data_IF_546045709519
#
_entry.id   IF_546045709519
#
_cell.length_a   1.000
_cell.length_b   1.000
_cell.length_c   1.000
_cell.angle_alpha   90.00
_cell.angle_beta   90.00
_cell.angle_gamma   90.00
#
_symmetry.space_group_name_H-M   'P 1'
#
loop_
_entity.id
_entity.type
_entity.pdbx_description
1 polymer ?
#
# COMPACT_ATOMS: atom_id res chain seq x y z
N UNK A 1 17.57 -36.31 -0.19
CA UNK A 1 17.88 -34.96 -0.45
C UNK A 1 17.51 -34.25 -1.71
N UNK A 2 18.46 -35.28 -2.81
CA UNK A 2 18.18 -34.56 -4.06
C UNK A 2 16.98 -34.13 -4.50
N UNK A 3 15.80 -34.93 -4.86
CA UNK A 3 14.70 -34.92 -5.27
C UNK A 3 13.84 -33.13 -4.70
N UNK A 4 14.24 -33.43 -3.39
CA UNK A 4 13.65 -32.05 -2.20
C UNK A 4 14.13 -30.92 -2.73
N UNK A 5 16.01 -30.95 -3.14
CA UNK A 5 16.31 -29.97 -3.86
C UNK A 5 15.86 -29.66 -5.05
N UNK A 6 15.42 -29.86 -6.05
CA UNK A 6 15.37 -29.96 -7.78
C UNK A 6 13.55 -29.81 -7.63
N UNK A 7 13.12 -29.74 -6.46
CA UNK A 7 11.23 -29.34 -6.12
C UNK A 7 11.73 -28.09 -5.91
N UNK A 8 12.50 -27.64 -4.98
CA UNK A 8 12.74 -26.11 -4.46
C UNK A 8 13.12 -25.12 -5.65
N UNK A 9 13.99 -25.66 -6.26
CA UNK A 9 14.68 -25.41 -8.09
C UNK A 9 13.82 -24.72 -8.95
N UNK A 10 12.29 -25.83 -9.01
CA UNK A 10 11.48 -25.97 -10.08
C UNK A 10 10.38 -24.59 -9.72
N UNK A 11 10.58 -24.68 -8.26
CA UNK A 11 9.66 -23.50 -7.52
C UNK A 11 10.18 -22.14 -7.63
N UNK A 12 11.49 -21.77 -7.39
CA UNK A 12 12.18 -20.57 -7.71
C UNK A 12 12.29 -20.23 -8.78
N UNK A 13 12.69 -21.48 -9.47
CA UNK A 13 12.25 -20.83 -11.56
C UNK A 13 11.04 -20.63 -11.33
N UNK A 14 9.88 -21.17 -10.98
CA UNK A 14 9.08 -21.02 -11.07
C UNK A 14 7.96 -19.79 -10.75
N UNK A 15 8.33 -19.17 -9.46
CA UNK A 15 8.02 -17.82 -8.89
C UNK A 15 8.96 -16.62 -9.81
N UNK A 16 10.16 -16.89 -10.10
CA UNK A 16 11.13 -15.78 -11.02
C UNK A 16 10.22 -15.46 -12.18
N UNK A 17 10.18 -16.81 -13.04
CA UNK A 17 9.15 -16.61 -14.23
C UNK A 17 8.09 -15.85 -14.30
N UNK A 18 6.92 -16.44 -13.39
CA UNK A 18 6.12 -15.42 -13.04
C UNK A 18 6.08 -14.31 -12.59
N UNK A 19 6.48 -13.91 -11.81
CA UNK A 19 6.95 -12.11 -11.49
C UNK A 19 7.32 -11.26 -12.99
N UNK A 20 8.38 -12.04 -13.67
CA UNK A 20 9.09 -11.60 -15.21
C UNK A 20 7.56 -11.51 -16.03
N UNK A 21 6.73 -12.81 -15.74
CA UNK A 21 5.61 -12.37 -16.97
C UNK A 21 4.97 -11.43 -16.46
N UNK A 22 4.49 -11.14 -15.32
CA UNK A 22 3.34 -10.27 -14.62
C UNK A 22 3.89 -8.56 -14.85
N UNK A 23 5.34 -8.41 -14.59
CA UNK A 23 5.96 -6.67 -15.22
C UNK A 23 6.03 -7.41 -16.21
N UNK A 24 6.56 -7.85 -17.40
CA UNK A 24 6.26 -7.53 -18.73
C UNK A 24 4.77 -7.22 -19.15
N UNK A 25 3.96 -8.12 -18.96
CA UNK A 25 2.47 -7.62 -18.95
C UNK A 25 2.33 -6.32 -18.24
N UNK A 26 2.74 -6.04 -17.15
CA UNK A 26 2.31 -4.78 -16.44
C UNK A 26 2.89 -3.61 -17.27
N UNK A 27 4.16 -3.70 -17.87
CA UNK A 27 4.88 -2.26 -18.69
C UNK A 27 4.32 -2.65 -19.80
N UNK A 28 3.74 -3.41 -20.82
CA UNK A 28 3.06 -3.40 -22.00
C UNK A 28 2.23 -2.53 -21.85
N UNK A 29 1.48 -3.05 -20.66
CA UNK A 29 -0.23 -2.43 -20.55
C UNK A 29 0.25 -1.27 -20.11
N UNK A 30 0.67 -0.80 -19.22
CA UNK A 30 1.31 0.96 -19.20
C UNK A 30 1.97 1.62 -20.46
N UNK A 31 2.63 0.99 -21.40
CA UNK A 31 3.52 1.48 -22.29
C UNK A 31 2.18 1.88 -23.88
N UNK A 32 1.74 0.31 -23.87
CA UNK A 32 -0.18 0.63 -24.81
C UNK A 32 -1.03 2.31 -24.27
N UNK A 33 -1.42 2.41 -22.88
CA UNK A 33 -2.15 3.47 -22.42
C UNK A 33 -1.59 4.68 -23.05
N UNK A 34 -0.29 4.89 -22.59
CA UNK A 34 0.39 6.23 -22.90
C UNK A 34 0.27 6.44 -24.33
N UNK A 35 0.24 5.13 -25.20
CA UNK A 35 0.32 5.68 -26.49
C UNK A 35 -1.05 6.06 -26.70
N UNK A 36 -2.17 5.43 -26.07
CA UNK A 36 -3.41 5.63 -26.68
C UNK A 36 -3.72 7.00 -26.19
N UNK A 37 -3.28 7.56 -25.16
CA UNK A 37 -3.40 8.79 -24.13
C UNK A 37 -2.43 9.64 -24.15
N UNK A 38 -1.60 10.61 -25.11
CA UNK A 38 -0.42 11.19 -24.90
C UNK A 38 -0.91 12.26 -24.31
N UNK A 39 0.43 12.53 -23.42
CA UNK A 39 -0.22 13.88 -22.41
C UNK A 39 -0.43 15.02 -23.61
N UNK A 40 -1.05 16.13 -22.84
CA UNK A 40 -1.58 16.89 -23.41
C UNK A 40 -1.14 17.85 -23.89
N UNK A 41 0.49 18.49 -23.55
CA UNK A 41 1.35 19.09 -23.50
C UNK A 41 2.63 18.68 -23.88
N UNK A 42 3.08 18.72 -24.85
CA UNK A 42 4.73 18.67 -25.21
C UNK A 42 5.88 19.03 -23.79
N UNK A 43 5.23 19.96 -23.35
CA UNK A 43 6.05 20.50 -21.76
C UNK A 43 5.99 19.19 -20.70
N UNK A 44 5.10 18.29 -20.71
CA UNK A 44 5.18 17.25 -19.69
C UNK A 44 6.40 15.94 -20.51
N UNK A 45 7.50 16.18 -21.49
CA UNK A 45 7.89 15.43 -22.55
C UNK A 45 9.18 15.34 -21.50
N UNK A 46 9.49 16.80 -20.93
CA UNK A 46 11.08 16.60 -20.67
C UNK A 46 11.31 16.07 -18.92
N UNK A 47 10.13 15.42 -18.38
CA UNK A 47 9.96 14.64 -17.22
C UNK A 47 10.13 13.37 -17.52
N UNK A 48 10.67 12.49 -18.48
CA UNK A 48 10.15 11.05 -17.93
C UNK A 48 11.60 10.65 -17.95
N UNK A 49 11.49 9.94 -17.01
CA UNK A 49 12.77 8.81 -16.77
C UNK A 49 13.66 8.54 -18.24
N UNK A 50 14.77 8.92 -18.09
CA UNK A 50 15.39 8.05 -19.71
C UNK A 50 14.98 6.89 -19.80
N UNK A 51 15.52 6.16 -21.04
CA UNK A 51 15.48 4.54 -21.33
C UNK A 51 16.20 3.94 -20.56
N UNK A 52 17.86 4.20 -19.81
CA UNK A 52 18.39 3.67 -18.98
C UNK A 52 17.85 3.31 -17.75
N UNK A 53 17.30 4.65 -17.36
CA UNK A 53 16.67 4.49 -15.51
C UNK A 53 15.39 3.57 -15.89
N UNK A 54 14.71 3.49 -17.27
CA UNK A 54 13.64 2.98 -16.58
C UNK A 54 13.92 1.58 -17.21
N UNK A 55 14.79 0.82 -17.47
CA UNK A 55 15.22 -0.55 -17.86
C UNK A 55 15.51 -1.08 -16.51
N UNK A 56 16.24 -0.02 -15.87
CA UNK A 56 16.83 0.11 -14.34
C UNK A 56 15.33 -0.58 -13.52
N UNK A 57 14.87 0.16 -13.30
CA UNK A 57 13.14 0.63 -13.02
C UNK A 57 12.55 -0.95 -12.75
N UNK A 58 12.40 -1.22 -14.36
CA UNK A 58 12.01 -2.83 -14.77
C UNK A 58 12.72 -4.02 -14.06
N UNK A 59 14.51 -4.04 -14.04
CA UNK A 59 14.70 -4.83 -13.59
C UNK A 59 14.64 -4.99 -11.90
N UNK A 60 14.53 -4.15 -11.37
CA UNK A 60 14.38 -3.64 -9.98
C UNK A 60 12.75 -4.67 -9.59
N UNK A 61 11.90 -3.85 -10.05
CA UNK A 61 10.51 -4.39 -10.03
C UNK A 61 10.33 -5.79 -10.30
N UNK A 62 10.94 -6.66 -11.28
CA UNK A 62 11.08 -8.21 -11.23
C UNK A 62 12.11 -8.55 -10.26
N UNK A 63 13.23 -7.93 -9.55
CA UNK A 63 14.04 -8.79 -8.67
C UNK A 63 12.47 -8.33 -7.42
N UNK A 64 12.00 -7.37 -7.27
CA UNK A 64 11.28 -7.13 -5.95
C UNK A 64 10.13 -7.62 -6.07
N UNK A 65 9.52 -8.09 -7.01
CA UNK A 65 8.55 -9.27 -6.90
C UNK A 65 8.64 -10.44 -6.78
N UNK A 66 10.48 -11.30 -7.56
CA UNK A 66 10.80 -12.33 -7.09
C UNK A 66 10.89 -12.84 -5.60
N UNK A 67 11.46 -11.35 -4.82
CA UNK A 67 12.32 -11.60 -3.79
C UNK A 67 10.54 -11.67 -2.84
N UNK A 68 9.93 -10.58 -3.11
CA UNK A 68 8.19 -11.22 -2.36
C UNK A 68 7.95 -12.77 -2.90
N UNK A 69 7.63 -12.72 -3.59
CA UNK A 69 7.14 -14.67 -4.23
C UNK A 69 7.90 -15.39 -3.08
N UNK A 70 9.19 -15.15 -2.88
CA UNK A 70 10.15 -16.48 -2.29
C UNK A 70 9.82 -15.87 -0.57
N UNK A 71 9.74 -14.75 -0.05
CA UNK A 71 9.53 -14.31 1.26
C UNK A 71 7.90 -15.21 1.87
N UNK A 72 6.94 -15.23 0.88
CA UNK A 72 5.86 -16.10 1.33
C UNK A 72 5.98 -16.60 2.69
N UNK A 73 6.31 -17.56 2.79
CA UNK A 73 6.36 -18.73 4.28
C UNK A 73 6.99 -17.86 5.52
N UNK A 74 7.48 -16.74 5.44
CA UNK A 74 7.79 -15.68 6.55
C UNK A 74 6.38 -14.71 6.95
N UNK A 75 4.99 -15.03 5.78
CA UNK A 75 4.00 -14.31 6.57
C UNK A 75 3.12 -14.90 7.52
N UNK A 76 3.55 -16.31 7.20
CA UNK A 76 3.03 -17.23 8.75
C UNK A 76 3.89 -16.15 10.07
N UNK A 77 4.14 -15.61 10.22
CA UNK A 77 4.95 -15.28 11.22
C UNK A 77 4.24 -14.33 11.46
N UNK A 78 3.11 -14.49 12.47
CA UNK A 78 2.43 -13.30 13.38
C UNK A 78 3.21 -12.63 14.74
N UNK A 79 3.65 -11.33 14.39
CA UNK A 79 3.82 -10.46 15.49
C UNK A 79 2.77 -10.69 16.65
N UNK A 80 2.79 -10.59 17.68
CA UNK A 80 2.16 -10.79 19.04
C UNK A 80 2.32 -8.89 19.32
N UNK A 81 0.86 -8.43 19.14
CA UNK A 81 0.55 -7.30 19.94
C UNK A 81 1.02 -7.34 20.80
N UNK A 82 2.02 -6.03 21.60
CA UNK A 82 2.42 -6.12 23.23
C UNK A 82 1.63 -4.55 23.52
N UNK A 83 1.76 -4.18 25.05
CA UNK A 83 1.33 -3.19 25.01
C UNK A 83 2.08 -1.32 25.02
N UNK A 84 2.33 -0.62 24.68
CA UNK A 84 3.14 0.15 24.64
C UNK A 84 4.29 0.25 25.99
N UNK A 85 5.69 0.34 25.04
CA UNK A 85 6.94 0.60 25.69
C UNK A 85 6.86 2.22 26.69
N UNK A 86 6.98 2.36 27.53
CA UNK A 86 6.55 3.62 28.37
C UNK A 86 7.74 4.41 28.00
N UNK A 87 9.07 4.10 27.24
CA UNK A 87 10.23 4.75 26.57
C UNK A 87 9.57 4.78 25.38
N UNK A 88 9.31 4.38 24.63
CA UNK A 88 8.50 4.75 23.03
C UNK A 88 6.59 5.02 23.26
N UNK A 89 6.61 6.54 23.57
CA UNK A 89 5.60 7.17 23.07
C UNK A 89 4.53 6.99 21.47
N UNK A 90 5.53 6.83 20.88
CA UNK A 90 4.96 6.73 19.44
C UNK A 90 3.50 5.77 19.30
N UNK A 91 2.77 6.33 18.94
CA UNK A 91 1.81 5.14 18.20
C UNK A 91 2.11 3.82 17.50
N UNK A 92 1.36 2.89 17.69
CA UNK A 92 1.84 1.82 16.94
C UNK A 92 1.41 2.10 15.30
N UNK A 93 2.22 1.31 14.66
CA UNK A 93 1.99 1.21 12.89
C UNK A 93 1.42 0.11 12.75
N UNK A 94 0.67 0.36 11.76
CA UNK A 94 0.22 -1.20 11.21
C UNK A 94 0.61 -0.92 9.56
N UNK A 95 1.06 -2.03 9.20
CA UNK A 95 1.86 -1.64 7.95
C UNK A 95 0.60 -2.65 7.21
N UNK A 96 0.14 -2.34 6.09
CA UNK A 96 -0.98 -2.90 5.60
C UNK A 96 -0.74 -3.51 3.39
N UNK A 97 -0.69 -4.60 3.39
CA UNK A 97 -0.54 -4.97 1.97
C UNK A 97 -1.47 -4.82 1.15
N UNK A 98 -1.32 -5.16 -0.04
CA UNK A 98 -2.07 -4.31 -1.46
C UNK A 98 -2.57 -5.93 -1.66
N UNK A 99 -2.99 -5.87 -2.98
CA UNK A 99 -3.86 -6.74 -3.55
C UNK A 99 -3.07 -8.40 -3.95
N UNK A 100 -3.31 -9.79 -3.45
CA UNK A 100 -2.34 -10.43 -3.55
C UNK A 100 -1.24 -10.98 -3.29
N UNK A 101 -1.33 -9.56 -2.26
CA UNK A 101 0.19 -9.85 -1.60
C UNK A 101 0.01 -10.43 0.15
N UNK A 102 1.31 -10.25 0.96
CA UNK A 102 0.99 -10.81 2.13
C UNK A 102 1.85 -9.63 3.11
N UNK A 103 1.64 -9.96 4.61
CA UNK A 103 2.33 -9.10 5.26
C UNK A 103 4.21 -8.78 5.43
N UNK A 104 4.75 -10.39 4.65
CA UNK A 104 6.15 -10.37 4.70
C UNK A 104 6.67 -8.90 3.74
N UNK A 105 5.64 -8.61 2.43
CA UNK A 105 6.02 -7.29 1.77
C UNK A 105 6.39 -6.29 2.31
N UNK A 106 6.69 -5.84 4.07
CA UNK A 106 6.81 -4.86 4.48
C UNK A 106 8.33 -5.51 6.04
N UNK A 107 8.89 -6.66 5.41
CA UNK A 107 9.87 -6.77 6.40
C UNK A 107 11.11 -5.94 5.92
N UNK A 108 11.76 -5.56 4.95
CA UNK A 108 12.52 -4.70 4.31
C UNK A 108 12.33 -3.42 5.63
N UNK A 109 11.15 -2.80 4.85
CA UNK A 109 10.63 -1.43 5.77
C UNK A 109 10.59 -1.35 7.78
N UNK A 110 9.74 -2.64 7.91
CA UNK A 110 9.52 -3.13 9.30
C UNK A 110 10.79 -3.19 9.71
N UNK A 111 12.04 -3.74 9.62
CA UNK A 111 13.28 -3.87 10.16
C UNK A 111 13.78 -3.19 9.88
N UNK A 112 13.88 -1.70 9.27
CA UNK A 112 14.33 -0.48 8.73
C UNK A 112 13.70 0.29 10.20
N UNK A 113 12.77 0.73 10.15
CA UNK A 113 11.95 0.78 11.12
C UNK A 113 11.98 0.50 12.43
N UNK A 114 12.40 -0.25 12.74
CA UNK A 114 13.29 -1.36 14.31
C UNK A 114 14.25 -0.51 14.39
N UNK A 115 15.68 -0.57 13.55
CA UNK A 115 16.33 -0.32 13.71
C UNK A 115 16.79 1.52 13.92
N UNK A 116 15.64 2.28 13.77
CA UNK A 116 15.50 3.79 13.57
C UNK A 116 14.75 3.52 14.98
N UNK A 117 14.19 2.51 15.71
CA UNK A 117 13.78 2.93 17.23
C UNK A 117 12.47 2.74 17.15
N UNK A 118 11.85 2.45 16.00
CA UNK A 118 10.37 2.26 16.21
C UNK A 118 10.19 1.07 16.83
N UNK A 119 9.18 0.33 17.78
CA UNK A 119 8.97 -0.67 18.56
C UNK A 119 7.41 -1.47 18.71
N UNK A 120 6.65 -0.75 17.92
CA UNK A 120 5.23 -1.22 18.13
C UNK A 120 4.69 -0.90 16.33
N UNK A 121 5.29 -2.12 15.48
CA UNK A 121 5.16 -2.62 14.08
C UNK A 121 4.01 -3.84 14.37
N UNK A 122 2.80 -3.31 12.57
CA UNK A 122 2.48 -4.69 13.01
C UNK A 122 2.28 -4.79 11.29
N UNK A 123 2.35 -5.61 11.11
CA UNK A 123 2.23 -5.94 9.26
C UNK A 123 0.80 -6.85 9.80
N UNK A 124 0.01 -6.36 9.04
CA UNK A 124 -1.21 -7.16 9.12
C UNK A 124 -2.20 -7.72 7.44
N UNK A 125 -2.37 -9.13 7.66
CA UNK A 125 -3.40 -9.53 6.44
C UNK A 125 -4.45 -8.76 6.87
N UNK A 126 -5.25 -9.02 5.74
CA UNK A 126 -6.71 -8.63 5.74
C UNK A 126 -7.35 -9.30 4.37
N UNK A 127 -8.22 -9.29 3.67
CA UNK A 127 -9.05 -10.78 2.98
C UNK A 127 -8.11 -10.32 2.23
N UNK A 128 -8.34 -12.22 1.53
CA UNK A 128 -7.75 -12.90 0.81
C UNK A 128 -8.31 -12.45 -0.95
N UNK A 129 -7.71 -13.17 -1.65
CA UNK A 129 -8.04 -12.85 -2.79
C UNK A 129 -9.48 -13.11 -3.45
N UNK A 130 -10.37 -12.56 -4.02
CA UNK A 130 -11.47 -12.85 -4.13
C UNK A 130 -12.81 -12.87 -3.34
N UNK A 131 -12.27 -11.46 -2.17
CA UNK A 131 -12.96 -10.75 -1.11
C UNK A 131 -13.48 -9.27 -2.03
N UNK A 132 -14.07 -8.93 -1.18
CA UNK A 132 -14.00 -7.58 -1.37
C UNK A 132 -13.10 -6.06 -0.31
N UNK A 133 -13.15 -4.86 -1.22
CA UNK A 133 -12.60 -3.81 -0.22
C UNK A 133 -12.91 -3.50 1.07
N UNK A 134 -13.90 -3.18 0.81
CA UNK A 134 -15.34 -3.02 2.42
C UNK A 134 -15.45 -3.83 2.84
N UNK A 135 -15.37 -5.24 2.79
CA UNK A 135 -15.18 -6.73 3.78
C UNK A 135 -13.47 -6.61 4.45
N UNK A 136 -12.45 -6.15 3.44
CA UNK A 136 -11.57 -5.91 4.13
C UNK A 136 -11.43 -4.59 5.00
N UNK A 137 -12.10 -4.11 4.73
CA UNK A 137 -12.04 -2.60 5.76
C UNK A 137 -12.57 -2.79 6.90
N UNK A 138 -13.51 -4.10 6.93
CA UNK A 138 -14.24 -4.07 8.37
C UNK A 138 -13.22 -5.22 9.25
N UNK A 139 -12.30 -6.00 8.29
CA UNK A 139 -11.18 -6.83 9.22
C UNK A 139 -10.04 -5.62 9.39
N UNK A 140 -9.88 -4.65 9.08
CA UNK A 140 -8.86 -4.14 9.21
C UNK A 140 -9.36 -3.01 10.26
N UNK A 141 -10.32 -3.21 10.63
CA UNK A 141 -10.91 -2.63 11.66
C UNK A 141 -10.67 -3.35 13.23
N UNK A 142 -11.38 -4.32 13.15
CA UNK A 142 -11.58 -5.36 14.10
C UNK A 142 -9.85 -5.59 14.83
N UNK A 143 -8.79 -5.48 13.74
CA UNK A 143 -7.46 -5.47 14.01
C UNK A 143 -6.87 -4.22 14.75
N UNK A 144 -7.36 -2.83 14.41
CA UNK A 144 -6.91 -1.73 14.70
C UNK A 144 -7.57 -1.31 16.13
N UNK A 145 -8.77 -2.15 16.15
CA UNK A 145 -9.53 -2.12 17.91
C UNK A 145 -8.46 -3.15 18.89
N UNK A 146 -8.06 -4.16 18.11
CA UNK A 146 -7.49 -4.93 18.62
C UNK A 146 -5.96 -4.86 19.69
N UNK A 147 -5.37 -3.76 18.31
CA UNK A 147 -3.77 -3.06 18.38
C UNK A 147 -3.90 -2.18 19.33
N UNK A 148 -5.36 -1.24 19.30
CA UNK A 148 -5.09 0.23 20.31
C UNK A 148 -5.41 -0.34 21.91
N UNK A 149 -6.80 -1.45 21.59
CA UNK A 149 -7.08 -1.93 23.29
C UNK A 149 -5.74 -2.64 24.22
N UNK A 150 -5.12 -3.28 22.96
CA UNK A 150 -3.64 -4.47 23.82
C UNK A 150 -2.68 -3.47 23.88
N UNK A 151 -2.57 -2.31 23.13
CA UNK A 151 -1.02 -0.98 23.16
C UNK A 151 -1.24 -0.10 24.28
N UNK A 152 -2.71 -0.03 24.51
CA UNK A 152 -3.36 1.28 25.16
C UNK A 152 -3.18 2.27 24.32
N UNK A 153 -2.91 2.59 23.20
CA UNK A 153 -3.19 3.26 22.13
C UNK A 153 -4.40 4.26 22.01
N UNK A 154 -4.22 5.37 22.13
CA UNK A 154 -5.85 6.11 21.56
C UNK A 154 -5.74 6.05 20.06
N UNK A 155 -4.51 6.13 19.52
CA UNK A 155 -4.38 6.14 17.82
C UNK A 155 -3.31 5.53 17.54
N UNK A 156 -3.59 5.15 16.06
CA UNK A 156 -2.49 4.19 15.23
C UNK A 156 -2.10 4.83 14.38
N UNK A 157 -1.46 4.65 14.14
CA UNK A 157 -0.69 5.29 12.20
C UNK A 157 -0.44 3.64 11.22
N UNK A 158 -0.63 4.10 10.20
CA UNK A 158 -1.30 3.39 9.18
C UNK A 158 0.11 3.44 7.70
N UNK A 159 1.05 2.53 7.43
CA UNK A 159 1.60 2.58 6.52
C UNK A 159 1.12 1.49 5.35
N UNK A 160 0.13 2.22 4.39
CA UNK A 160 -0.27 1.20 3.34
C UNK A 160 0.07 0.83 1.83
N UNK A 161 0.23 0.08 1.17
CA UNK A 161 0.57 -0.04 0.16
C UNK A 161 -0.20 -0.67 -0.68
N UNK A 162 -0.27 -0.29 -2.37
CA UNK A 162 -1.51 -0.68 -3.27
C UNK A 162 -2.54 -0.28 -2.54
N UNK A 163 -3.50 -1.78 -3.58
CA UNK A 163 -5.30 -1.51 -2.97
C UNK A 163 -5.17 -1.80 -1.39
N UNK A 164 -4.32 -1.66 0.04
CA UNK A 164 -3.95 -1.67 1.03
C UNK A 164 -4.51 -0.35 1.51
N UNK A 165 -3.81 0.83 0.64
CA UNK A 165 -4.75 2.30 1.16
C UNK A 165 -6.09 2.38 0.59
N UNK A 166 -6.94 1.71 -0.47
CA UNK A 166 -8.12 2.01 -0.76
C UNK A 166 -8.66 1.19 0.77
N UNK A 167 -8.33 0.06 1.28
CA UNK A 167 -9.21 -0.45 2.24
C UNK A 167 -8.54 0.78 3.85
N UNK A 168 -7.90 1.18 3.70
CA UNK A 168 -7.72 2.00 4.92
C UNK A 168 -8.28 3.24 4.43
N UNK A 169 -8.18 3.96 3.72
CA UNK A 169 -9.77 4.71 3.07
C UNK A 169 -10.73 4.44 3.10
N UNK A 170 -11.36 3.20 2.79
CA UNK A 170 -12.87 3.01 3.20
C UNK A 170 -12.95 2.80 5.08
N UNK A 171 -11.91 2.18 5.55
CA UNK A 171 -12.06 1.78 6.95
C UNK A 171 -12.21 3.16 7.73
N UNK A 172 -11.56 4.30 7.34
CA UNK A 172 -11.59 5.92 7.89
C UNK A 172 -12.57 6.40 7.35
N UNK A 173 -13.25 6.24 6.29
CA UNK A 173 -14.53 7.15 5.76
C UNK A 173 -15.50 6.40 6.97
N UNK A 174 -15.68 5.25 6.73
CA UNK A 174 -16.74 4.48 7.50
C UNK A 174 -16.65 4.49 8.88
N UNK A 175 -15.77 4.72 9.44
CA UNK A 175 -15.63 4.61 11.44
C UNK A 175 -15.63 6.64 11.26
N UNK A 176 -15.34 7.44 10.34
CA UNK A 176 -15.27 8.77 10.71
C UNK A 176 -14.18 9.23 12.00
N UNK A 177 -14.51 9.89 12.80
CA UNK A 177 -13.44 10.29 14.25
C UNK A 177 -13.29 8.89 15.01
N UNK A 178 -14.37 8.38 14.72
CA UNK A 178 -13.62 6.79 15.69
C UNK A 178 -13.17 5.53 14.89
N UNK A 179 -12.06 6.21 13.30
CA UNK A 179 -11.21 5.32 13.30
C UNK A 179 -10.11 5.36 14.16
N UNK A 180 -9.93 6.34 14.98
CA UNK A 180 -8.53 5.81 15.75
C UNK A 180 -7.48 6.12 14.90
N UNK A 181 -7.24 6.24 13.72
CA UNK A 181 -6.08 6.65 12.48
C UNK A 181 -5.57 8.30 12.76
N UNK A 182 -4.10 8.40 13.06
CA UNK A 182 -3.66 9.47 13.10
C UNK A 182 -3.32 10.22 11.88
N UNK A 183 -1.98 9.03 11.31
CA UNK A 183 -2.03 8.95 9.91
C UNK A 183 -1.96 8.14 8.89
N UNK A 184 -1.92 8.10 7.66
CA UNK A 184 -2.35 7.40 6.45
C UNK A 184 -1.24 7.84 5.66
N UNK A 185 -0.03 7.22 5.46
CA UNK A 185 0.97 7.21 4.55
C UNK A 185 0.63 5.50 3.23
N UNK A 186 0.42 6.09 2.31
CA UNK A 186 -0.13 5.12 1.01
C UNK A 186 1.50 5.48 -0.03
N UNK A 187 1.70 3.77 -0.32
CA UNK A 187 2.92 4.13 -1.42
C UNK A 187 2.09 3.23 -2.60
N UNK A 188 1.74 4.05 -3.67
CA UNK A 188 1.63 2.99 -4.88
C UNK A 188 -0.13 3.05 -5.08
N UNK A 189 -0.48 3.42 -4.02
CA UNK A 189 -2.06 3.37 -4.45
C UNK A 189 -2.66 3.65 -5.29
N UNK A 190 -3.62 2.86 -5.92
CA UNK A 190 -4.76 3.49 -6.95
C UNK A 190 -5.76 4.38 -6.25
N UNK A 191 -5.37 6.00 -6.21
CA UNK A 191 -6.58 6.43 -5.24
C UNK A 191 -7.72 6.59 -5.96
N UNK A 192 -7.57 7.11 -8.09
CA UNK A 192 -8.34 7.28 -8.92
C UNK A 192 -8.61 5.84 -9.42
N UNK A 193 -8.24 4.82 -8.78
CA UNK A 193 -8.59 3.54 -9.72
C UNK A 193 -6.91 3.58 -11.01
N UNK A 194 -6.96 2.45 -11.25
CA UNK A 194 -6.29 1.38 -12.07
C UNK A 194 -6.55 1.01 -13.38
N UNK A 195 -6.18 1.36 -14.84
CA UNK A 195 -6.45 0.58 -15.66
C UNK A 195 -5.42 -0.81 -16.46
N UNK A 196 -4.65 -0.98 -15.51
CA UNK A 196 -3.54 -2.33 -15.33
C UNK A 196 -4.63 -3.81 -16.02
N UNK A 197 -5.55 -3.77 -15.31
CA UNK A 197 -6.09 -5.31 -15.46
C UNK A 197 -7.27 -5.09 -16.23
N UNK A 198 -7.20 -6.41 -17.01
CA UNK A 198 -8.17 -6.55 -18.04
C UNK A 198 -9.67 -6.38 -17.49
N UNK A 199 -10.79 -6.44 -18.87
CA UNK A 199 -12.31 -6.31 -18.38
C UNK A 199 -12.74 -7.41 -17.89
N UNK A 200 -11.91 -8.41 -17.90
CA UNK A 200 -13.08 -10.11 -17.31
C UNK A 200 -13.01 -9.42 -15.94
N UNK A 201 -13.91 -9.90 -15.29
CA UNK A 201 -13.99 -9.82 -13.95
C UNK A 201 -13.91 -11.20 -13.00
N UNK A 202 -12.75 -11.55 -12.89
CA UNK A 202 -12.46 -12.50 -12.35
C UNK A 202 -11.93 -12.54 -10.80
N UNK A 203 -12.11 -11.09 -10.41
CA UNK A 203 -11.92 -10.95 -8.99
C UNK A 203 -12.58 -9.60 -9.04
N UNK A 204 -13.83 -9.50 -7.66
CA UNK A 204 -14.51 -8.31 -7.48
C UNK A 204 -13.71 -7.12 -6.85
N UNK A 205 -12.39 -7.33 -5.99
CA UNK A 205 -11.28 -6.26 -5.91
C UNK A 205 -10.59 -5.72 -6.85
N UNK A 206 -10.25 -6.66 -7.62
CA UNK A 206 -10.16 -5.78 -9.33
C UNK A 206 -11.08 -5.17 -10.03
N UNK A 207 -12.26 -5.32 -9.95
CA UNK A 207 -13.19 -4.95 -10.42
C UNK A 207 -13.37 -3.49 -9.72
N UNK A 208 -13.09 -3.59 -8.05
CA UNK A 208 -13.59 -2.66 -7.43
C UNK A 208 -12.24 -1.26 -7.52
N UNK A 209 -10.92 -1.56 -8.14
CA UNK A 209 -9.86 -1.06 -8.42
C UNK A 209 -10.15 -0.19 -9.42
N UNK A 210 -11.03 -0.68 -10.43
CA UNK A 210 -11.07 0.36 -12.09
C UNK A 210 -11.59 1.57 -11.74
N UNK A 211 -11.40 2.39 -12.60
CA UNK A 211 -11.46 3.90 -12.54
C UNK A 211 -13.17 4.23 -12.59
N UNK A 212 -13.84 4.95 -12.10
CA UNK A 212 -15.15 5.02 -11.99
C UNK A 212 -15.88 3.77 -11.24
N UNK A 213 -15.12 2.82 -10.74
CA UNK A 213 -16.14 2.17 -9.74
C UNK A 213 -17.06 2.78 -9.18
N UNK A 214 -18.05 1.95 -9.00
CA UNK A 214 -18.68 2.50 -7.67
C UNK A 214 -18.31 2.41 -6.02
N UNK A 215 -16.96 1.69 -5.73
CA UNK A 215 -16.32 2.06 -4.79
C UNK A 215 -15.95 3.22 -4.88
N UNK A 216 -15.05 3.16 -5.99
CA UNK A 216 -13.94 4.92 -5.76
C UNK A 216 -14.84 5.58 -6.05
N UNK A 217 -16.04 5.92 -5.85
CA UNK A 217 -16.88 6.73 -6.62
C UNK A 217 -17.20 7.41 -5.12
N UNK A 218 -17.91 6.55 -4.54
CA UNK A 218 -18.21 6.69 -3.02
C UNK A 218 -16.69 7.20 -2.25
N UNK A 219 -15.57 6.69 -2.14
CA UNK A 219 -14.37 7.15 -1.56
C UNK A 219 -14.14 8.45 -2.14
N UNK A 220 -14.67 8.80 -3.21
CA UNK A 220 -14.30 10.52 -4.14
C UNK A 220 -15.15 11.47 -3.12
N UNK A 221 -16.54 11.26 -3.58
CA UNK A 221 -18.07 11.61 -3.23
C UNK A 221 -17.34 12.39 -1.45
N UNK A 222 -17.08 13.73 -1.75
CA UNK A 222 -16.79 14.59 -0.18
C UNK A 222 -15.96 13.45 0.59
N UNK A 223 -14.69 13.45 0.27
CA UNK A 223 -13.75 12.83 0.69
C UNK A 223 -13.18 12.76 2.43
N UNK A 224 -14.01 12.77 3.52
CA UNK A 224 -13.31 13.12 4.89
C UNK A 224 -12.05 12.32 5.39
N UNK A 225 -11.59 11.96 4.58
CA UNK A 225 -10.33 10.63 5.27
C UNK A 225 -8.98 12.00 5.38
N UNK A 226 -8.59 12.71 4.29
CA UNK A 226 -7.62 14.10 4.73
C UNK A 226 -7.92 15.03 5.89
N UNK A 227 -9.16 14.73 6.06
CA UNK A 227 -9.98 15.86 7.13
C UNK A 227 -9.60 15.25 8.62
N UNK A 228 -9.77 13.85 8.39
CA UNK A 228 -9.68 12.74 9.65
C UNK A 228 -8.59 12.25 9.85
N UNK A 229 -7.51 12.10 9.47
CA UNK A 229 -5.73 12.07 9.28
C UNK A 229 -4.95 12.52 8.51
N UNK A 230 -3.55 12.60 9.21
CA UNK A 230 -2.80 13.15 8.45
C UNK A 230 -2.88 12.27 7.38
N UNK A 231 -2.76 12.68 5.94
CA UNK A 231 -2.64 11.88 4.56
C UNK A 231 -1.26 12.20 3.82
N UNK A 232 -0.98 11.17 3.25
CA UNK A 232 0.45 11.13 3.20
C UNK A 232 0.55 10.17 1.80
N UNK A 233 0.34 10.86 0.47
CA UNK A 233 0.64 9.69 -1.20
C UNK A 233 2.01 9.91 -1.54
N UNK A 234 2.26 9.01 -1.32
CA UNK A 234 3.95 8.53 -2.44
C UNK A 234 3.40 7.63 -3.00
N UNK A 235 3.84 8.43 -4.25
CA UNK A 235 3.63 7.51 -6.04
C UNK A 235 4.88 7.61 -6.85
N UNK A 236 4.98 6.53 -7.75
CA UNK A 236 6.03 6.35 -8.92
C UNK A 236 5.42 6.52 -9.96
N UNK A 237 6.16 8.27 -10.42
CA UNK A 237 5.86 8.02 -12.26
C UNK A 237 5.99 7.09 -13.07
N UNK A 238 6.58 6.14 -12.57
CA UNK A 238 6.78 4.60 -13.63
C UNK A 238 6.54 3.64 -12.89
N UNK A 239 5.91 3.65 -11.98
CA UNK A 239 4.54 2.81 -11.21
C UNK A 239 3.68 2.47 -12.87
N UNK A 240 4.02 1.01 -13.04
CA UNK A 240 3.40 0.19 -14.24
C UNK A 240 2.02 -0.48 -13.72
N UNK A 241 1.84 -0.46 -12.32
CA UNK A 241 0.67 -0.94 -11.96
C UNK A 241 -0.92 0.15 -11.45
N UNK A 242 -0.39 1.07 -11.71
CA UNK A 242 -1.39 2.10 -11.26
C UNK A 242 -1.42 2.86 -12.56
N UNK A 243 -1.87 2.94 -13.75
CA UNK A 243 -2.06 3.26 -15.21
C UNK A 243 -3.21 4.04 -15.02
N UNK A 244 -2.77 5.35 -15.31
CA UNK A 244 -2.20 5.86 -15.40
C UNK A 244 -1.28 6.29 -13.78
N UNK A 245 0.11 6.28 -13.88
CA UNK A 245 0.64 6.39 -12.82
C UNK A 245 -0.06 7.57 -12.15
N UNK A 246 -0.08 8.93 -12.21
CA UNK A 246 -0.90 10.11 -12.35
C UNK A 246 -2.50 9.74 -11.19
N UNK A 247 -2.95 8.46 -11.16
CA UNK A 247 -4.24 8.34 -10.12
C UNK A 247 -3.57 7.83 -9.15
N UNK A 248 -2.19 7.27 -9.05
CA UNK A 248 -1.39 7.99 -7.51
C UNK A 248 -1.58 8.87 -6.42
N UNK A 249 -2.36 10.18 -7.13
CA UNK A 249 -2.37 11.12 -6.43
C UNK A 249 -3.55 11.25 -5.98
N UNK A 250 -3.59 11.11 -4.55
CA UNK A 250 -4.61 11.77 -3.63
C UNK A 250 -4.74 13.49 -3.48
N UNK A 251 -6.13 13.43 -3.88
CA UNK A 251 -7.11 14.64 -3.61
C UNK A 251 -6.94 15.28 -2.15
N UNK A 252 -6.80 16.41 -1.55
CA UNK A 252 -6.31 16.83 -0.02
C UNK A 252 -5.14 16.04 0.58
N UNK A 253 -4.60 15.03 0.45
CA UNK A 253 -3.49 15.10 0.93
C UNK A 253 -2.37 15.50 0.82
N UNK A 254 -1.09 15.29 1.05
CA UNK A 254 0.36 15.21 0.73
C UNK A 254 0.87 14.33 0.06
N UNK A 255 1.18 14.97 -1.43
CA UNK A 255 1.39 14.04 -2.19
C UNK A 255 3.21 14.27 -2.89
N UNK A 256 3.41 13.24 -2.98
CA UNK A 256 5.28 13.00 -3.09
C UNK A 256 5.49 11.93 -4.13
N UNK A 257 5.50 12.95 -5.44
CA UNK A 257 6.20 11.66 -6.58
C UNK A 257 7.60 11.62 -6.86
N UNK A 258 7.48 10.50 -7.00
CA UNK A 258 8.87 9.15 -7.04
C UNK A 258 9.08 8.94 -8.31
N UNK A 259 10.34 8.87 -8.60
CA UNK A 259 10.94 8.37 -10.28
C UNK A 259 11.74 7.41 -9.65
N UNK A 260 12.05 6.43 -11.11
CA UNK A 260 12.94 5.08 -10.96
C UNK A 260 12.35 4.24 -10.69
N UNK A 261 11.32 4.44 -9.98
CA UNK A 261 10.68 3.04 -9.22
C UNK A 261 9.48 2.47 -9.84
N UNK A 262 9.40 1.28 -9.46
CA UNK A 262 8.35 0.43 -10.04
C UNK A 262 7.14 0.40 -8.89
N UNK A 263 5.83 -0.42 -8.98
CA UNK A 263 5.17 -0.63 -8.04
C UNK A 263 5.60 -1.28 -6.65
N UNK A 264 6.00 -2.27 -6.87
CA UNK A 264 6.41 -3.00 -5.39
C UNK A 264 7.94 -2.84 -5.25
N UNK A 265 8.67 -1.79 -5.84
CA UNK A 265 10.01 -1.51 -5.97
C UNK A 265 10.03 -0.42 -4.74
N UNK A 266 9.03 0.22 -4.72
CA UNK A 266 8.55 1.21 -3.52
C UNK A 266 8.60 0.90 -2.25
N UNK A 267 8.36 -0.92 -1.89
CA UNK A 267 8.50 -0.84 -0.66
C UNK A 267 10.08 -1.01 -0.33
N UNK A 268 11.02 -0.82 -1.11
CA UNK A 268 12.70 -1.72 -0.66
C UNK A 268 13.53 0.21 -0.66
N UNK A 269 12.86 1.03 -1.50
CA UNK A 269 13.31 2.28 -1.54
C UNK A 269 14.08 2.75 -0.33
N UNK A 270 15.01 3.01 -0.09
CA UNK A 270 16.10 4.19 0.58
C UNK A 270 15.46 5.47 0.41
N UNK A 271 14.90 5.96 -0.73
CA UNK A 271 14.29 7.14 -0.50
C UNK A 271 12.43 7.11 0.00
N UNK A 272 12.12 6.07 -0.39
CA UNK A 272 10.95 6.17 -0.04
C UNK A 272 10.97 5.53 1.65
N UNK A 273 11.46 4.40 2.16
CA UNK A 273 11.95 4.86 3.49
C UNK A 273 12.05 5.86 4.50
N UNK A 274 12.66 7.27 3.75
CA UNK A 274 13.28 8.61 4.33
C UNK A 274 11.61 8.84 4.19
N UNK A 275 11.63 9.38 3.06
CA UNK A 275 9.65 10.03 2.96
C UNK A 275 8.54 9.09 4.42
N UNK A 276 8.77 8.08 4.50
CA UNK A 276 7.99 7.45 5.65
C UNK A 276 8.30 7.78 6.97
N UNK A 277 9.69 8.01 7.51
CA UNK A 277 10.49 7.84 8.28
C UNK A 277 9.94 9.29 8.79
N UNK A 278 10.30 10.47 8.16
CA UNK A 278 10.38 11.63 7.89
C UNK A 278 8.24 12.25 8.18
N UNK A 279 7.83 10.98 7.88
CA UNK A 279 6.40 11.91 7.98
C UNK A 279 5.83 10.92 9.40
N UNK A 280 6.34 9.93 9.67
CA UNK A 280 6.01 9.10 10.87
C UNK A 280 6.42 10.07 12.28
N UNK A 281 8.01 10.29 11.91
CA UNK A 281 8.26 10.92 13.09
C UNK A 281 7.95 12.83 13.17
N UNK A 282 7.20 13.51 12.49
CA UNK A 282 6.79 14.83 12.30
C UNK A 282 5.38 14.98 13.39
N UNK A 283 5.75 15.61 13.85
CA UNK A 283 4.80 16.63 14.98
C UNK A 283 3.68 16.72 14.12
N UNK A 284 2.68 15.95 15.23
CA UNK A 284 1.01 16.21 14.93
C UNK A 284 0.30 17.57 15.62
N UNK A 285 -0.68 18.00 14.74
CA UNK A 285 -1.60 18.89 15.13
C UNK A 285 -2.27 18.02 16.78
N UNK A 286 -2.62 18.69 17.54
CA UNK A 286 -3.32 17.92 18.70
C UNK A 286 -4.52 17.64 18.11
N UNK A 287 -4.99 16.55 18.39
CA UNK A 287 -6.54 15.70 18.26
C UNK A 287 -7.38 16.57 18.61
N UNK A 288 -8.64 16.92 17.64
CA UNK A 288 -9.70 16.83 18.29
C UNK A 288 -10.36 16.88 19.49
N UNK A 289 -10.80 17.10 20.61
CA UNK A 289 -11.40 16.26 21.49
C UNK A 289 -12.49 15.29 21.08
N UNK A 290 -11.74 13.45 21.19
CA UNK A 290 -12.93 12.74 20.79
C UNK A 290 -13.96 12.71 21.52
N UNK A 291 -15.32 12.54 21.14
CA UNK A 291 -16.52 11.77 21.74
C UNK A 291 -16.11 10.59 21.96
N UNK A 292 -16.08 9.88 22.86
CA UNK A 292 -15.90 8.41 23.08
C UNK A 292 -17.31 8.17 22.82
N UNK A 293 -17.13 7.41 21.58
CA UNK A 293 -18.54 6.33 20.99
C UNK A 293 -18.14 6.01 19.75
N UNK A 294 -17.83 4.91 19.40
CA UNK A 294 -17.74 4.05 18.13
C UNK A 294 -19.42 4.02 17.51
N UNK A 295 -19.87 4.75 16.44
CA UNK A 295 -20.99 3.94 15.84
C UNK A 295 -20.39 2.51 14.94
N UNK A 296 -21.51 1.82 15.63
CA UNK A 296 -21.33 0.63 14.76
C UNK A 296 -21.26 0.77 13.21
N UNK A 297 -20.73 -0.47 12.44
CA UNK A 297 -20.58 -0.67 10.87
C UNK A 297 -22.25 -0.30 10.43
N UNK A 298 -21.90 0.05 9.59
CA UNK A 298 -23.22 0.63 8.76
C UNK A 298 -23.74 -0.98 8.46
N UNK A 299 -24.76 -1.34 8.41
CA UNK A 299 -25.47 -2.73 7.54
C UNK A 299 -25.21 -2.67 6.23
#
# INVERSE_FOLDING_TARGET
>A
MAALAHIAMLLVLGIVAASALFNVYAYRGAARHRRRHPPACAADGEDRTPWPGRAWAFAVECAATALLGLATPLALRRRRVRPLDPDDPRPPVVLLHGYAQHPANFLWLARRLERDGWRHLYAVAHTPVGGDIERSARRLGETLDRVRRTAGASRVDIVAHSMGGLVARAYIRARGQASGVGRLITLGTPHQGTEIFPRFRLDPMVGQMRPGSPLLARLAADDPVPRLADCISIYSADDAVVVPASRGYYPGAFNVEVRGLGHLSLLFSRRVYALVRENLAAERAPAPATAAGGAPWPR
#
